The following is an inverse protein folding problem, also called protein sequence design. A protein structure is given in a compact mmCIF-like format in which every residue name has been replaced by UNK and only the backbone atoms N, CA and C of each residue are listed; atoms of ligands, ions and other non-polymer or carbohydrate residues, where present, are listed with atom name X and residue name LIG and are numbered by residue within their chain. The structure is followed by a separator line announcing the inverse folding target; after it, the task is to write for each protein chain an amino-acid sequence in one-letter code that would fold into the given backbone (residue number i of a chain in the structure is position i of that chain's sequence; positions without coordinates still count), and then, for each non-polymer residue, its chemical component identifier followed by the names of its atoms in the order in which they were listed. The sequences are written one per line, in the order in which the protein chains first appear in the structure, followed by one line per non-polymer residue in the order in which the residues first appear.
data_IF_453801957782
#
_entry.id   IF_453801957782
#
_cell.length_a   1.000
_cell.length_b   1.000
_cell.length_c   1.000
_cell.angle_alpha   90.00
_cell.angle_beta   90.00
_cell.angle_gamma   90.00
#
_symmetry.space_group_name_H-M   'P 1'
#
loop_
_entity.id
_entity.type
_entity.pdbx_description
1 polymer ?
#
# COMPACT_ATOMS: atom_id res chain seq x y z
N UNK A 1 18.10 13.09 5.84
CA UNK A 1 16.96 13.05 5.03
C UNK A 1 15.73 13.90 6.09
N UNK A 2 15.28 13.25 7.10
CA UNK A 2 14.10 13.76 7.77
C UNK A 2 14.01 15.38 7.96
N UNK A 3 15.28 15.71 8.58
CA UNK A 3 15.70 17.04 8.85
C UNK A 3 15.84 18.29 8.10
N UNK A 4 16.05 17.44 6.61
CA UNK A 4 16.00 18.31 5.75
C UNK A 4 14.50 18.79 4.87
N UNK A 5 13.67 17.55 4.95
CA UNK A 5 12.50 17.93 4.11
C UNK A 5 11.51 18.52 5.04
N UNK A 6 12.17 18.72 6.20
CA UNK A 6 11.24 19.72 7.38
C UNK A 6 11.85 21.42 7.42
N UNK A 7 12.96 21.53 6.77
CA UNK A 7 13.25 23.13 7.18
C UNK A 7 12.38 23.71 6.65
N UNK A 8 11.84 24.86 6.59
CA UNK A 8 11.16 26.00 6.40
C UNK A 8 11.32 26.40 5.06
N UNK A 9 12.69 26.82 4.53
CA UNK A 9 13.37 26.74 3.55
C UNK A 9 13.18 26.23 2.30
N UNK A 10 12.97 25.13 2.86
CA UNK A 10 13.21 23.85 1.85
C UNK A 10 11.74 22.91 1.83
N UNK A 11 10.28 23.77 2.03
CA UNK A 11 9.13 23.28 2.05
C UNK A 11 8.62 23.60 0.44
N UNK A 12 8.87 22.72 -0.90
CA UNK A 12 8.01 22.76 -1.53
C UNK A 12 8.13 21.02 -2.05
N UNK A 13 7.06 21.00 -3.26
CA UNK A 13 6.49 20.00 -3.92
C UNK A 13 8.12 19.66 -4.19
N UNK A 14 8.49 18.42 -4.55
CA UNK A 14 10.12 17.93 -5.28
C UNK A 14 9.66 17.86 -6.77
N UNK A 15 8.29 18.02 -7.41
CA UNK A 15 7.87 17.48 -8.91
C UNK A 15 7.66 19.48 -9.18
N UNK A 16 7.79 19.85 -8.64
CA UNK A 16 6.82 21.52 -9.01
C UNK A 16 8.06 22.21 -9.47
N UNK A 17 7.57 22.58 -10.77
CA UNK A 17 8.46 23.29 -12.39
C UNK A 17 10.05 22.10 -12.51
N UNK A 18 9.70 20.99 -11.56
CA UNK A 18 10.47 19.66 -12.46
C UNK A 18 10.21 19.07 -13.90
N UNK A 19 10.09 19.61 -15.36
CA UNK A 19 10.10 19.42 -16.24
C UNK A 19 10.40 17.49 -16.28
N UNK A 20 11.06 17.01 -16.08
CA UNK A 20 11.59 15.16 -15.95
C UNK A 20 10.75 14.46 -14.82
N UNK A 21 10.22 15.31 -13.79
CA UNK A 21 9.35 14.32 -12.53
C UNK A 21 7.83 15.22 -13.22
N UNK A 22 7.63 16.22 -12.94
CA UNK A 22 5.83 16.41 -13.06
C UNK A 22 5.24 15.80 -13.89
N UNK A 23 5.25 15.38 -15.24
CA UNK A 23 4.35 14.94 -16.00
C UNK A 23 4.59 13.06 -15.72
N UNK A 24 5.62 12.61 -14.63
CA UNK A 24 5.21 10.98 -14.43
C UNK A 24 4.95 10.86 -12.91
N UNK A 25 5.56 11.32 -12.09
CA UNK A 25 5.51 11.55 -10.52
C UNK A 25 5.66 12.51 -9.87
N UNK A 26 3.74 13.44 -10.16
CA UNK A 26 3.69 14.61 -9.51
C UNK A 26 3.21 14.36 -8.38
N UNK A 27 4.15 15.16 -7.78
CA UNK A 27 3.39 15.46 -5.94
C UNK A 27 2.16 16.03 -5.80
N UNK A 28 1.08 15.60 -4.94
CA UNK A 28 0.24 15.99 -4.42
C UNK A 28 0.18 17.02 -3.41
N UNK A 29 0.98 16.20 -2.70
CA UNK A 29 1.18 17.12 -1.56
C UNK A 29 2.36 16.52 -0.62
N UNK A 30 3.35 17.05 0.55
CA UNK A 30 4.26 16.63 1.06
C UNK A 30 3.69 16.32 2.61
N UNK A 31 2.43 16.88 3.30
CA UNK A 31 2.12 16.98 4.17
C UNK A 31 1.87 15.46 5.00
N UNK A 32 1.45 14.92 4.33
CA UNK A 32 0.66 13.07 4.74
C UNK A 32 2.50 12.46 4.71
N UNK A 33 3.53 12.95 3.27
CA UNK A 33 5.03 12.36 4.14
C UNK A 33 5.49 12.08 5.08
N UNK A 34 5.19 14.03 5.55
CA UNK A 34 5.46 14.16 7.17
C UNK A 34 4.85 13.02 8.16
N UNK A 35 3.78 12.86 8.12
CA UNK A 35 2.98 12.49 9.19
C UNK A 35 3.50 10.65 9.01
N UNK A 36 3.81 9.97 7.91
CA UNK A 36 4.88 8.87 7.71
C UNK A 36 5.88 8.70 8.03
N UNK A 37 6.39 9.91 7.42
CA UNK A 37 8.17 9.59 8.28
C UNK A 37 8.28 9.82 9.49
N UNK A 38 7.75 11.16 10.20
CA UNK A 38 7.35 11.02 12.01
C UNK A 38 7.01 9.55 12.34
N UNK A 39 6.12 8.97 11.91
CA UNK A 39 5.90 8.17 12.56
C UNK A 39 7.13 6.87 12.53
N UNK A 40 7.69 6.98 10.98
CA UNK A 40 8.48 5.66 10.81
C UNK A 40 9.57 6.37 12.06
N UNK A 41 9.98 7.72 11.89
CA UNK A 41 11.18 7.89 12.86
C UNK A 41 10.59 7.67 14.23
N UNK A 42 9.49 8.18 15.16
CA UNK A 42 9.26 7.38 16.48
C UNK A 42 9.57 5.80 16.50
N UNK A 43 9.46 4.85 15.67
CA UNK A 43 9.58 3.58 15.30
C UNK A 43 11.35 3.33 15.61
N UNK A 44 12.20 4.29 14.69
CA UNK A 44 13.28 3.94 14.55
C UNK A 44 14.26 4.07 15.64
N UNK A 45 13.75 5.22 16.35
CA UNK A 45 14.66 5.70 17.50
C UNK A 45 14.29 6.13 18.83
N UNK A 46 12.53 5.81 18.94
CA UNK A 46 12.16 5.93 20.17
C UNK A 46 11.68 7.23 20.35
N UNK A 47 12.21 8.74 20.13
CA UNK A 47 11.98 10.15 20.52
C UNK A 47 10.91 10.36 20.18
N UNK A 48 10.03 10.92 21.07
CA UNK A 48 9.01 11.41 21.65
C UNK A 48 8.77 12.51 21.02
N UNK A 49 9.29 13.18 20.36
CA UNK A 49 9.54 14.27 19.72
C UNK A 49 8.55 14.08 18.08
N UNK A 50 8.96 12.97 17.69
CA UNK A 50 8.42 12.48 16.24
C UNK A 50 7.01 11.90 16.42
N UNK A 51 7.38 11.36 17.50
CA UNK A 51 5.56 10.81 17.51
C UNK A 51 4.17 12.33 17.84
N UNK A 52 4.69 13.09 18.24
CA UNK A 52 4.06 14.50 18.97
C UNK A 52 3.77 15.29 17.25
N UNK A 53 4.52 14.98 17.09
CA UNK A 53 4.63 15.46 15.20
C UNK A 53 3.61 15.48 14.98
N UNK A 54 4.17 13.63 14.09
CA UNK A 54 3.06 12.73 13.85
C UNK A 54 1.72 13.28 14.11
N UNK A 55 1.06 13.33 15.49
CA UNK A 55 -0.10 13.78 16.11
C UNK A 55 -0.24 15.15 16.35
N UNK A 56 0.31 15.91 15.51
CA UNK A 56 -0.15 17.44 15.28
C UNK A 56 -1.41 17.82 14.42
N UNK A 57 -2.49 18.31 15.36
CA UNK A 57 -3.51 18.48 14.63
C UNK A 57 -3.67 19.05 13.05
N UNK A 58 -2.68 20.41 13.76
CA UNK A 58 -2.36 21.16 11.86
C UNK A 58 -1.93 20.20 11.03
N UNK A 59 -0.59 19.26 11.59
CA UNK A 59 -0.16 18.57 10.49
C UNK A 59 -1.35 17.32 9.49
N UNK A 60 -2.51 17.01 10.50
CA UNK A 60 -3.70 15.86 9.90
C UNK A 60 -4.48 16.80 9.58
N UNK A 61 -4.97 17.74 9.60
CA UNK A 61 -5.65 18.93 8.71
C UNK A 61 -4.77 19.21 7.65
N UNK A 62 -3.56 19.60 7.51
CA UNK A 62 -3.00 19.81 6.06
C UNK A 62 -2.83 18.93 5.12
N UNK A 63 -2.85 17.67 5.38
CA UNK A 63 -2.79 16.02 5.21
C UNK A 63 -3.99 15.61 4.40
N UNK A 64 -4.88 16.84 4.77
CA UNK A 64 -6.44 16.36 4.59
C UNK A 64 -6.86 15.23 5.11
N UNK A 65 -6.46 14.49 6.35
CA UNK A 65 -6.25 13.11 6.77
C UNK A 65 -7.77 12.74 7.06
N UNK A 66 -8.74 13.65 7.18
CA UNK A 66 -10.12 13.23 7.88
C UNK A 66 -11.21 14.10 7.27
N UNK A 67 -10.91 15.20 6.30
CA UNK A 67 -11.41 15.79 5.15
C UNK A 67 -12.02 15.41 4.15
N UNK A 68 -13.76 14.74 3.69
CA UNK A 68 -14.26 14.44 2.43
C UNK A 68 -14.01 15.00 1.19
N UNK A 69 -13.05 14.97 0.73
CA UNK A 69 -12.84 14.77 -0.42
C UNK A 69 -13.45 14.03 -1.12
N UNK A 70 -13.45 14.50 -2.60
CA UNK A 70 -13.86 12.96 -3.70
C UNK A 70 -12.71 12.28 -4.97
N UNK A 71 -11.33 13.14 -3.22
CA UNK A 71 -10.22 12.17 -4.22
C UNK A 71 -9.92 10.82 -3.90
N UNK A 72 -10.31 9.95 -4.90
CA UNK A 72 -10.02 8.45 -3.86
C UNK A 72 -8.38 8.17 -3.93
N UNK A 73 -7.25 8.76 -4.49
CA UNK A 73 -5.66 8.87 -4.33
C UNK A 73 -5.47 8.95 -2.91
N UNK A 74 -6.10 9.73 -1.95
CA UNK A 74 -5.97 10.29 -0.87
C UNK A 74 -6.24 9.20 0.34
N UNK A 75 -7.17 8.12 -0.02
CA UNK A 75 -7.60 7.44 0.65
C UNK A 75 -6.98 6.04 0.54
N UNK A 76 -5.90 5.76 -0.21
CA UNK A 76 -5.22 4.32 -0.55
C UNK A 76 -3.91 4.64 -0.55
N UNK A 77 -3.03 3.79 -0.05
CA UNK A 77 -1.83 3.97 0.71
C UNK A 77 -1.21 3.89 -0.97
N UNK A 78 -0.27 4.59 -1.33
CA UNK A 78 0.28 4.67 -2.79
C UNK A 78 1.44 5.86 -2.49
N UNK A 79 2.23 5.55 -3.94
CA UNK A 79 3.14 6.17 -4.28
C UNK A 79 3.42 7.56 -3.96
N UNK A 80 2.36 8.42 -3.53
CA UNK A 80 2.23 9.76 -3.51
C UNK A 80 0.93 9.94 -1.93
N UNK A 81 0.23 9.21 -1.88
CA UNK A 81 0.09 9.27 -1.21
C UNK A 81 -0.58 7.81 0.38
N UNK A 82 -0.03 8.65 1.47
CA UNK A 82 1.03 7.99 2.64
C UNK A 82 -0.05 8.09 4.12
N UNK A 83 -1.46 8.94 3.72
CA UNK A 83 -2.45 8.76 4.83
C UNK A 83 -3.26 7.60 5.44
N UNK A 84 -3.15 6.50 4.77
CA UNK A 84 -3.65 5.16 5.38
C UNK A 84 -2.54 4.45 5.93
N UNK A 85 -1.37 4.50 5.65
CA UNK A 85 -0.12 4.16 5.82
C UNK A 85 -0.17 4.46 7.42
N UNK A 86 0.27 5.78 7.48
CA UNK A 86 0.48 6.58 8.47
C UNK A 86 -0.49 6.82 9.92
N UNK A 87 -1.61 6.56 9.62
CA UNK A 87 -2.98 6.17 9.95
C UNK A 87 -2.55 4.71 10.55
N UNK A 88 -2.55 3.73 10.02
CA UNK A 88 -2.27 2.38 10.73
C UNK A 88 -1.10 2.15 11.70
N UNK A 89 0.31 2.88 11.15
CA UNK A 89 1.31 2.87 11.90
C UNK A 89 0.96 3.78 13.35
N UNK A 90 0.08 4.90 13.39
CA UNK A 90 -0.36 5.31 14.76
C UNK A 90 -1.24 4.67 15.49
N UNK A 91 -1.94 4.23 14.79
CA UNK A 91 -2.98 2.87 15.35
C UNK A 91 -2.40 2.28 15.94
N UNK A 92 -1.68 1.51 15.72
CA UNK A 92 -0.63 0.13 16.36
C UNK A 92 0.07 1.15 17.62
N UNK A 93 0.49 2.30 17.65
CA UNK A 93 0.88 3.10 18.86
C UNK A 93 0.50 3.05 19.82
N UNK A 94 -1.11 3.39 19.48
CA UNK A 94 -2.30 3.61 20.43
C UNK A 94 -2.81 2.43 20.60
N UNK A 95 -2.54 1.37 20.31
CA UNK A 95 -3.29 0.12 20.53
C UNK A 95 -2.12 -0.69 21.39
N UNK A 96 -0.87 -0.09 21.47
CA UNK A 96 -0.10 -1.23 21.98
C UNK A 96 0.89 -0.25 22.62
N UNK A 97 1.11 0.75 22.64
CA UNK A 97 2.07 2.57 23.27
C UNK A 97 1.44 1.78 25.27
N UNK A 98 1.95 1.71 25.83
CA UNK A 98 1.90 1.60 27.23
C UNK A 98 2.14 3.09 27.56
N UNK A 99 0.24 3.57 27.84
CA UNK A 99 0.45 4.98 28.67
C UNK A 99 1.78 5.93 28.61
N UNK A 100 2.19 6.21 26.87
CA UNK A 100 3.11 7.62 26.82
C UNK A 100 2.62 8.94 26.91
N UNK A 101 1.76 9.29 27.69
CA UNK A 101 0.86 10.32 27.56
C UNK A 101 0.24 11.05 27.04
N UNK A 102 -0.05 10.41 25.81
CA UNK A 102 -0.29 10.64 24.28
C UNK A 102 -2.21 10.64 24.41
N UNK A 103 -2.34 12.23 24.62
CA UNK A 103 -3.99 12.87 23.99
C UNK A 103 -4.14 12.66 22.51
N UNK A 104 -4.45 11.51 22.61
CA UNK A 104 -4.81 10.62 21.02
C UNK A 104 -6.25 10.55 21.64
N UNK A 105 -7.23 10.89 21.70
CA UNK A 105 -8.87 10.93 21.89
C UNK A 105 -9.33 10.05 19.98
N UNK A 106 -8.80 9.12 20.05
CA UNK A 106 -9.71 8.17 18.89
C UNK A 106 -11.39 8.84 19.51
N UNK A 107 -11.70 8.30 20.62
CA UNK A 107 -13.02 9.01 21.15
C UNK A 107 -13.92 9.95 20.93
N UNK A 108 -12.99 11.01 20.67
CA UNK A 108 -13.10 12.12 19.71
C UNK A 108 -14.02 11.94 18.66
N UNK A 109 -13.46 10.83 18.17
CA UNK A 109 -14.00 10.82 16.48
C UNK A 109 -14.84 10.19 16.97
N UNK A 110 -15.27 9.33 17.98
CA UNK A 110 -16.91 8.66 18.09
C UNK A 110 -17.93 9.39 18.29
N UNK A 111 -17.69 11.00 18.76
CA UNK A 111 -19.08 11.85 18.89
C UNK A 111 -19.99 12.07 17.93
N UNK A 112 -21.57 11.38 17.62
CA UNK A 112 -22.21 11.38 17.27
C UNK A 112 -22.79 12.90 15.95
N UNK A 113 -21.88 13.89 16.38
CA UNK A 113 -22.75 15.25 16.10
C UNK A 113 -22.13 15.80 14.82
N UNK A 114 -21.77 15.33 14.20
CA UNK A 114 -21.11 16.04 12.98
C UNK A 114 -21.28 14.18 11.90
N UNK A 115 -22.32 14.07 10.92
CA UNK A 115 -22.36 13.19 10.26
C UNK A 115 -21.23 12.67 9.33
N UNK A 116 -19.93 12.31 9.77
CA UNK A 116 -19.28 12.29 8.91
C UNK A 116 -17.93 11.09 9.53
N UNK A 117 -18.49 9.88 9.90
CA UNK A 117 -17.66 8.85 10.75
C UNK A 117 -16.49 8.39 10.07
N UNK A 118 -15.31 8.92 11.22
CA UNK A 118 -13.50 8.80 10.72
C UNK A 118 -13.39 7.49 10.25
N UNK A 119 -14.75 6.71 10.48
CA UNK A 119 -14.72 5.18 10.02
C UNK A 119 -14.88 4.89 8.33
N UNK A 120 -15.30 5.77 7.74
CA UNK A 120 -16.09 5.66 6.56
C UNK A 120 -14.58 6.52 5.90
N UNK A 121 -13.57 7.17 6.19
CA UNK A 121 -12.48 7.70 5.44
C UNK A 121 -10.99 6.52 5.80
N UNK A 122 -11.34 5.89 6.44
CA UNK A 122 -9.38 5.09 6.56
C UNK A 122 -9.42 3.81 5.56
N UNK A 123 -10.76 3.43 5.06
CA UNK A 123 -10.84 2.38 4.13
C UNK A 123 -11.54 2.72 3.33
N UNK A 124 -12.13 3.01 1.97
CA UNK A 124 -12.91 3.20 1.10
C UNK A 124 -12.71 2.36 -0.02
N UNK A 125 -13.80 0.79 0.56
CA UNK A 125 -13.28 -0.38 -0.16
C UNK A 125 -14.47 -0.62 -1.25
N UNK A 126 -15.30 0.56 -1.08
CA UNK A 126 -16.61 0.23 -2.47
C UNK A 126 -16.07 0.91 -3.55
N UNK A 127 -14.86 1.42 -4.01
CA UNK A 127 -14.72 2.08 -5.33
C UNK A 127 -14.18 1.58 -6.72
N UNK A 128 -13.87 0.36 -6.37
CA UNK A 128 -12.83 -0.74 -6.85
C UNK A 128 -13.00 -1.33 -8.29
N UNK A 129 -14.41 -0.74 -8.98
CA UNK A 129 -14.26 -1.01 -10.57
C UNK A 129 -13.25 -0.18 -11.21
N UNK A 130 -12.34 -0.68 -12.04
CA UNK A 130 -10.83 0.05 -13.00
C UNK A 130 -10.73 0.75 -12.09
N UNK A 131 -10.15 0.56 -10.91
CA UNK A 131 -9.04 0.73 -10.04
C UNK A 131 -7.97 0.38 -10.18
N UNK A 132 -6.60 1.08 -9.90
CA UNK A 132 -5.07 0.19 -10.35
C UNK A 132 -5.15 -1.13 -9.30
N UNK A 133 -4.65 -2.32 -9.68
CA UNK A 133 -4.26 -3.58 -9.30
C UNK A 133 -3.50 -2.90 -7.93
N UNK A 134 -2.68 -2.29 -7.87
CA UNK A 134 -2.14 -1.42 -7.00
C UNK A 134 -2.53 -1.42 -5.42
N UNK A 135 -3.92 -0.79 -5.98
CA UNK A 135 -4.86 -0.10 -4.99
C UNK A 135 -5.54 -1.15 -4.34
N UNK A 136 -5.94 -1.76 -4.88
CA UNK A 136 -6.28 -3.76 -4.31
C UNK A 136 -5.39 -4.11 -3.46
N UNK A 137 -4.60 -4.45 -3.78
CA UNK A 137 -3.34 -5.01 -3.27
C UNK A 137 -3.04 -4.14 -1.70
N UNK A 138 -2.85 -3.01 -1.98
CA UNK A 138 -2.42 -1.75 -0.73
C UNK A 138 -3.08 -1.89 0.30
N UNK A 139 -4.58 -1.72 -0.18
CA UNK A 139 -5.83 -1.88 0.81
C UNK A 139 -5.79 -3.00 1.42
N UNK A 140 -5.47 -4.26 0.87
CA UNK A 140 -5.62 -5.47 1.26
C UNK A 140 -4.41 -6.16 2.53
N UNK A 141 -3.66 -5.43 2.04
CA UNK A 141 -2.01 -5.21 2.59
C UNK A 141 -2.47 -4.90 4.12
N UNK A 142 -3.21 -3.55 4.03
CA UNK A 142 -3.26 -2.44 5.38
C UNK A 142 -4.34 -3.65 6.30
N UNK A 143 -5.45 -3.90 5.71
CA UNK A 143 -6.73 -4.60 6.41
C UNK A 143 -5.85 -5.82 7.01
N UNK A 144 -5.02 -6.83 6.19
CA UNK A 144 -4.09 -7.90 6.82
C UNK A 144 -3.70 -6.97 8.28
N UNK A 145 -2.71 -5.94 7.98
CA UNK A 145 -1.83 -5.76 9.37
C UNK A 145 -2.75 -5.10 10.17
N UNK A 146 -3.67 -4.50 9.92
CA UNK A 146 -4.76 -3.72 11.01
C UNK A 146 -5.57 -5.35 11.62
N UNK A 147 -6.04 -5.85 11.24
CA UNK A 147 -6.44 -6.89 11.76
C UNK A 147 -5.42 -7.83 12.79
N UNK A 148 -4.39 -8.21 12.37
CA UNK A 148 -3.00 -8.60 12.97
C UNK A 148 -3.05 -7.63 14.32
N UNK A 149 -3.62 -6.44 14.00
CA UNK A 149 -3.10 -5.44 15.46
C UNK A 149 -4.45 -5.87 16.07
N UNK A 150 -6.08 -5.25 15.60
CA UNK A 150 -6.68 -5.95 16.23
C UNK A 150 -6.63 -7.08 17.48
N UNK A 151 -6.48 -8.26 16.87
CA UNK A 151 -6.06 -9.53 17.19
C UNK A 151 -4.93 -9.58 18.45
N UNK A 152 -4.10 -8.98 18.33
CA UNK A 152 -3.01 -8.92 19.30
C UNK A 152 -3.64 -7.84 20.32
N UNK A 153 -4.07 -6.91 19.54
CA UNK A 153 -4.82 -5.51 20.91
C UNK A 153 -5.81 -6.91 21.82
N UNK A 154 -6.30 -7.81 21.61
CA UNK A 154 -7.99 -8.13 22.06
C UNK A 154 -9.14 -7.54 21.94
N UNK A 155 -9.06 -7.08 20.75
CA UNK A 155 -10.18 -5.90 20.26
C UNK A 155 -11.05 -7.23 19.03
N UNK A 156 -12.35 -7.14 19.23
CA UNK A 156 -12.91 -8.23 18.59
C UNK A 156 -13.21 -7.51 17.28
N UNK A 157 -12.88 -5.95 16.72
CA UNK A 157 -13.56 -5.41 15.49
C UNK A 157 -13.10 -4.29 16.07
N UNK A 158 -13.88 -3.42 14.67
CA UNK A 158 -14.40 -1.68 14.70
C UNK A 158 -15.44 -1.25 13.97
N UNK A 159 -15.61 -0.32 14.45
CA UNK A 159 -16.87 0.18 13.68
C UNK A 159 -16.42 1.03 12.03
N UNK A 160 -16.78 0.46 10.95
CA UNK A 160 -16.50 1.24 9.86
C UNK A 160 -18.47 2.32 9.55
N UNK A 161 -18.02 3.28 10.46
CA UNK A 161 -19.34 3.73 10.05
C UNK A 161 -20.40 3.48 11.47
N UNK A 162 -21.43 2.87 10.67
CA UNK A 162 -22.56 2.56 11.59
C UNK A 162 -22.08 0.54 11.13
N UNK A 163 -21.36 0.60 11.00
CA UNK A 163 -21.45 -0.86 10.53
C UNK A 163 -20.10 -1.88 11.40
N UNK A 164 -20.20 -2.46 12.21
CA UNK A 164 -19.03 -3.35 12.67
C UNK A 164 -18.47 -4.33 12.05
N UNK A 165 -17.30 -4.07 11.77
CA UNK A 165 -16.51 -4.81 10.97
C UNK A 165 -15.59 -5.71 12.24
N UNK A 166 -15.66 -7.21 11.87
CA UNK A 166 -15.05 -8.31 12.61
C UNK A 166 -13.67 -8.44 12.83
N UNK A 167 -12.40 -8.77 13.27
CA UNK A 167 -11.50 -9.34 13.10
C UNK A 167 -11.08 -10.21 11.65
N UNK A 168 -12.58 -11.16 11.80
CA UNK A 168 -12.92 -12.41 10.72
C UNK A 168 -13.34 -11.31 9.36
N UNK A 169 -14.58 -10.27 9.58
CA UNK A 169 -14.45 -9.73 8.16
C UNK A 169 -13.22 -8.87 7.39
N UNK A 170 -12.31 -8.28 8.59
CA UNK A 170 -11.41 -7.17 7.90
C UNK A 170 -10.20 -9.03 6.86
N UNK A 171 -9.97 -9.70 7.56
CA UNK A 171 -9.18 -10.53 6.98
C UNK A 171 -10.16 -11.64 6.00
N UNK A 172 -10.71 -11.53 5.78
CA UNK A 172 -11.80 -12.51 4.51
C UNK A 172 -11.90 -10.69 3.54
N UNK A 173 -11.66 -9.73 4.10
CA UNK A 173 -11.34 -8.56 2.75
C UNK A 173 -9.87 -8.76 2.60
N UNK A 174 -9.04 -8.94 3.25
CA UNK A 174 -7.45 -8.95 2.78
C UNK A 174 -7.45 -10.22 2.44
N UNK A 175 -8.06 -11.35 2.75
CA UNK A 175 -8.00 -12.26 1.78
C UNK A 175 -9.09 -13.10 0.78
N UNK A 176 -9.57 -11.73 0.45
CA UNK A 176 -11.33 -11.55 -0.44
C UNK A 176 -12.02 -13.06 -0.08
N UNK A 177 -12.74 -13.43 0.84
CA UNK A 177 -13.40 -13.90 1.41
C UNK A 177 -15.02 -13.64 1.15
N UNK A 178 -15.20 -12.79 1.29
CA UNK A 178 -16.61 -12.41 1.51
C UNK A 178 -17.32 -11.86 0.14
N UNK A 179 -18.65 -12.38 -0.38
CA UNK A 179 -19.40 -12.64 -1.73
C UNK A 179 -18.86 -12.48 -2.94
N UNK A 180 -18.06 -13.48 -3.29
CA UNK A 180 -17.77 -13.83 -4.76
C UNK A 180 -17.08 -13.23 -5.58
N UNK A 181 -16.27 -12.34 -4.86
CA UNK A 181 -15.47 -11.37 -5.56
C UNK A 181 -14.16 -10.94 -5.08
N UNK A 182 -13.21 -12.20 -5.42
CA UNK A 182 -12.43 -12.32 -4.89
C UNK A 182 -10.75 -11.86 -5.43
N UNK A 183 -10.79 -10.26 -4.97
CA UNK A 183 -9.43 -9.61 -5.80
C UNK A 183 -8.42 -10.17 -6.08
N UNK A 184 -7.98 -10.75 -5.30
CA UNK A 184 -6.09 -11.43 -5.24
C UNK A 184 -6.55 -12.68 -6.21
N UNK A 185 -7.45 -13.90 -6.02
CA UNK A 185 -8.24 -14.59 -6.89
C UNK A 185 -8.17 -14.02 -7.96
N UNK A 186 -8.81 -12.77 -8.40
CA UNK A 186 -9.04 -11.98 -9.69
C UNK A 186 -7.83 -11.99 -10.15
N UNK A 187 -6.60 -11.24 -9.35
CA UNK A 187 -5.36 -10.42 -9.87
C UNK A 187 -4.68 -12.31 -10.52
N UNK A 188 -4.89 -13.17 -9.64
CA UNK A 188 -4.30 -14.51 -9.76
C UNK A 188 -5.09 -15.81 -11.09
N UNK A 189 -5.86 -14.74 -11.75
CA UNK A 189 -6.67 -15.88 -13.30
C UNK A 189 -8.54 -15.70 -12.27
N UNK A 190 -8.80 -15.54 -11.17
CA UNK A 190 -10.08 -15.86 -11.14
C UNK A 190 -10.84 -14.36 -11.75
N UNK A 191 -10.83 -14.06 -13.11
CA UNK A 191 -11.47 -13.30 -13.37
C UNK A 191 -12.45 -13.52 -14.45
N UNK A 192 -12.97 -12.77 -15.42
CA UNK A 192 -13.78 -13.26 -16.71
C UNK A 192 -12.93 -13.89 -18.09
N UNK A 193 -11.67 -13.05 -17.71
CA UNK A 193 -10.80 -13.10 -18.92
C UNK A 193 -9.80 -14.66 -18.95
N UNK A 194 -9.97 -15.15 -16.99
CA UNK A 194 -9.36 -16.25 -16.97
C UNK A 194 -7.84 -16.53 -17.02
N UNK A 195 -7.53 -15.26 -16.59
CA UNK A 195 -5.74 -14.92 -16.75
C UNK A 195 -5.56 -14.64 -15.57
N UNK A 196 -4.39 -14.82 -15.15
CA UNK A 196 -3.50 -14.24 -14.23
C UNK A 196 -3.08 -12.94 -14.92
N UNK A 197 -3.27 -11.39 -13.83
CA UNK A 197 -2.34 -10.19 -14.04
C UNK A 197 -0.80 -10.21 -13.44
N UNK A 198 -0.33 -11.45 -13.04
CA UNK A 198 1.03 -11.48 -12.63
C UNK A 198 1.45 -12.50 -13.72
N UNK A 199 2.92 -11.94 -14.28
CA UNK A 199 3.23 -12.41 -14.53
C UNK A 199 3.99 -14.18 -14.54
N UNK A 200 3.96 -14.89 -15.18
CA UNK A 200 4.82 -15.98 -14.82
C UNK A 200 3.89 -17.16 -14.04
N UNK A 201 2.86 -16.44 -13.59
CA UNK A 201 1.99 -17.22 -12.77
C UNK A 201 0.13 -17.59 -13.41
N UNK A 202 -0.08 -18.96 -13.00
CA UNK A 202 -0.76 -19.62 -13.97
C UNK A 202 -0.70 -19.69 -15.08
N UNK A 203 -2.09 -20.32 -15.60
CA UNK A 203 -1.86 -21.15 -17.07
C UNK A 203 -1.78 -20.01 -18.22
N UNK A 204 -2.44 -18.77 -18.14
CA UNK A 204 -2.64 -18.18 -18.90
C UNK A 204 -2.36 -16.52 -18.44
N UNK A 205 -1.52 -15.56 -18.69
CA UNK A 205 -1.03 -14.30 -18.32
C UNK A 205 -0.10 -13.33 -19.53
N UNK A 206 -0.38 -12.22 -18.87
CA UNK A 206 0.78 -11.30 -19.82
C UNK A 206 1.60 -11.60 -20.42
N UNK A 207 2.08 -11.51 -22.11
CA UNK A 207 3.25 -11.63 -22.53
C UNK A 207 3.90 -10.57 -23.25
N UNK A 208 2.69 -9.08 -23.09
CA UNK A 208 3.60 -8.18 -23.80
C UNK A 208 3.57 -7.07 -22.84
N UNK A 209 4.67 -6.99 -22.19
CA UNK A 209 4.51 -6.09 -21.51
C UNK A 209 5.49 -4.88 -21.98
N UNK A 210 4.78 -3.56 -21.10
CA UNK A 210 5.72 -2.15 -21.35
C UNK A 210 6.46 -1.76 -20.78
N UNK A 211 7.91 -2.91 -21.21
CA UNK A 211 8.99 -2.99 -20.13
C UNK A 211 10.40 -3.37 -21.18
N UNK A 212 11.24 -2.63 -21.54
CA UNK A 212 12.15 -2.75 -22.29
C UNK A 212 13.01 -3.48 -22.11
N UNK A 213 13.20 -3.99 -21.03
CA UNK A 213 13.99 -5.32 -20.45
C UNK A 213 13.43 -6.19 -21.03
N UNK A 214 12.03 -6.93 -20.53
CA UNK A 214 11.08 -7.76 -21.57
C UNK A 214 11.22 -7.76 -22.17
N UNK A 215 10.76 -7.06 -23.37
CA UNK A 215 10.82 -7.19 -24.52
C UNK A 215 11.98 -6.97 -25.77
N UNK A 216 12.98 -6.55 -25.09
CA UNK A 216 14.17 -6.62 -25.98
C UNK A 216 15.35 -8.04 -25.98
N UNK A 217 15.55 -8.27 -26.83
CA UNK A 217 16.35 -9.48 -26.59
C UNK A 217 17.61 -10.13 -26.06
N UNK A 218 17.93 -10.82 -25.13
CA UNK A 218 19.00 -10.89 -24.46
C UNK A 218 19.87 -11.26 -25.29
N UNK A 219 20.65 -11.16 -26.45
CA UNK A 219 20.97 -11.76 -27.47
C UNK A 219 23.01 -11.20 -27.76
N UNK A 220 23.13 -10.00 -26.58
CA UNK A 220 24.23 -9.54 -26.66
C UNK A 220 24.62 -8.64 -27.25
N UNK A 221 23.56 -7.82 -28.02
CA UNK A 221 23.73 -6.77 -29.11
C UNK A 221 22.89 -5.44 -28.11
N UNK A 222 24.21 -4.68 -27.90
CA UNK A 222 23.57 -3.60 -27.30
C UNK A 222 22.65 -2.47 -28.86
N UNK A 223 21.47 -2.18 -27.92
CA UNK A 223 20.56 -1.34 -29.06
C UNK A 223 20.20 -0.03 -28.58
N UNK A 224 20.03 0.90 -29.51
CA UNK A 224 19.88 2.46 -29.13
C UNK A 224 18.55 2.65 -28.58
N UNK A 225 18.28 3.88 -28.00
CA UNK A 225 16.85 4.38 -27.58
C UNK A 225 15.94 4.07 -28.79
N UNK A 226 16.29 4.57 -30.26
CA UNK A 226 15.12 4.37 -30.88
C UNK A 226 15.32 3.11 -31.90
N UNK A 227 16.44 2.39 -31.36
CA UNK A 227 16.56 1.11 -32.19
C UNK A 227 16.10 -0.05 -31.35
N UNK A 228 15.81 0.18 -29.77
CA UNK A 228 14.62 -0.15 -29.38
C UNK A 228 12.98 -0.31 -29.59
N UNK A 229 12.99 0.91 -30.61
CA UNK A 229 11.21 1.26 -31.45
C UNK A 229 10.70 -0.01 -31.68
N UNK A 230 11.50 -1.29 -32.27
CA UNK A 230 11.32 -2.41 -32.95
C UNK A 230 10.50 -3.45 -32.36
N UNK A 231 11.49 -3.09 -31.08
CA UNK A 231 10.81 -4.18 -29.99
C UNK A 231 9.70 -3.62 -29.01
N UNK A 232 9.17 -2.48 -28.94
CA UNK A 232 8.19 -1.71 -28.32
C UNK A 232 7.19 -1.82 -29.16
N UNK A 233 7.62 -1.68 -30.45
CA UNK A 233 6.16 -1.65 -31.44
C UNK A 233 5.90 -3.33 -32.21
N UNK A 234 6.78 -4.17 -31.51
CA UNK A 234 6.15 -5.80 -31.99
C UNK A 234 5.11 -6.06 -31.70
N UNK A 235 4.35 -6.91 -32.38
CA UNK A 235 3.33 -7.72 -31.89
C UNK A 235 3.60 -8.97 -30.69
N UNK A 236 5.14 -9.23 -31.07
CA UNK A 236 5.68 -10.74 -30.61
C UNK A 236 5.55 -10.98 -29.24
N UNK A 237 5.29 -11.66 -28.45
CA UNK A 237 5.39 -11.89 -27.24
C UNK A 237 7.04 -11.64 -26.39
N UNK A 238 7.23 -10.80 -25.52
CA UNK A 238 7.99 -10.81 -25.02
C UNK A 238 9.31 -11.70 -24.83
N UNK A 239 10.51 -11.80 -25.19
CA UNK A 239 11.77 -12.53 -25.45
C UNK A 239 12.40 -13.00 -23.94
N UNK A 240 12.10 -11.69 -22.55
CA UNK A 240 12.72 -12.24 -21.60
C UNK A 240 11.35 -12.14 -20.80
N UNK A 241 11.13 -13.49 -19.95
CA UNK A 241 9.78 -13.04 -19.07
C UNK A 241 10.04 -12.64 -17.87
N UNK A 242 8.80 -11.52 -17.45
CA UNK A 242 9.13 -10.44 -16.01
C UNK A 242 8.68 -11.46 -15.68
N UNK A 243 9.11 -12.75 -14.53
CA UNK A 243 7.93 -13.12 -13.97
C UNK A 243 8.05 -12.61 -12.29
N UNK A 244 6.38 -12.79 -12.02
CA UNK A 244 6.51 -11.95 -10.74
C UNK A 244 6.16 -10.42 -11.00
N UNK A 245 5.98 -9.54 -12.16
CA UNK A 245 5.21 -8.37 -12.17
C UNK A 245 3.91 -8.49 -12.68
N UNK A 246 3.57 -7.42 -11.65
CA UNK A 246 2.27 -7.20 -11.88
C UNK A 246 1.75 -5.95 -12.59
N UNK A 247 0.80 -6.69 -13.74
CA UNK A 247 0.38 -5.35 -14.38
C UNK A 247 -0.35 -4.32 -14.03
N UNK A 248 -0.55 -3.23 -15.20
CA UNK A 248 -1.69 -1.93 -13.94
C UNK A 248 -3.22 -2.64 -13.87
N UNK A 249 -4.05 -2.66 -14.38
CA UNK A 249 -5.56 -3.56 -14.81
C UNK A 249 -6.05 -3.71 -15.83
N UNK A 250 -6.73 -4.22 -15.64
CA UNK A 250 -8.29 -3.95 -16.83
C UNK A 250 -8.59 -3.02 -16.41
N UNK A 251 -9.78 -2.54 -17.39
CA UNK A 251 -10.40 -1.47 -17.53
C UNK A 251 -11.73 -1.75 -16.46
N UNK A 252 -12.77 -0.78 -17.05
CA UNK A 252 -14.18 -0.72 -15.86
C UNK A 252 -15.02 -1.99 -15.79
N UNK A 253 -14.84 -2.58 -17.24
CA UNK A 253 -15.58 -3.45 -17.81
C UNK A 253 -14.69 -5.13 -17.68
N UNK A 254 -14.16 -5.05 -17.02
CA UNK A 254 -12.80 -6.42 -17.26
C UNK A 254 -12.37 -6.35 -18.50
N UNK A 255 -12.45 -5.49 -19.52
CA UNK A 255 -11.82 -5.40 -20.34
C UNK A 255 -10.24 -5.27 -20.54
N UNK A 256 -9.33 -6.28 -20.62
CA UNK A 256 -7.65 -6.64 -21.20
C UNK A 256 -7.42 -6.95 -22.47
N UNK A 257 -6.17 -6.17 -22.91
CA UNK A 257 -5.94 -6.40 -23.72
C UNK A 257 -4.05 -6.61 -23.88
N UNK A 258 -3.71 -7.38 -23.79
CA UNK A 258 -2.24 -7.75 -24.05
C UNK A 258 -1.52 -7.13 -25.07
N UNK A 259 -1.24 -5.60 -24.51
CA UNK A 259 -0.46 -4.85 -25.80
C UNK A 259 0.41 -4.14 -25.26
N UNK A 260 1.70 -4.18 -25.82
CA UNK A 260 2.69 -3.62 -25.01
C UNK A 260 3.20 -1.74 -25.30
N UNK A 261 2.53 -1.33 -25.84
CA UNK A 261 1.52 -0.22 -26.15
C UNK A 261 0.50 0.23 -26.29
N UNK A 262 -0.35 -0.50 -25.34
CA UNK A 262 -1.77 -0.01 -25.15
C UNK A 262 -2.32 0.64 -24.36
N UNK A 263 -3.62 1.23 -24.81
CA UNK A 263 -3.93 2.52 -24.15
C UNK A 263 -4.49 1.63 -22.62
N UNK A 264 -4.21 3.33 -21.93
CA UNK A 264 -4.53 2.86 -20.25
C UNK A 264 -3.49 2.37 -19.67
N UNK A 265 -2.47 1.67 -20.14
CA UNK A 265 -1.19 1.33 -19.10
C UNK A 265 -1.83 0.39 -18.07
N UNK A 266 -2.44 -1.17 -18.84
CA UNK A 266 -3.33 -2.11 -18.62
C UNK A 266 -1.79 -3.16 -18.37
N UNK A 267 -0.87 -3.05 -19.69
CA UNK A 267 0.48 -3.96 -19.23
C UNK A 267 1.46 -3.10 -19.47
N UNK A 268 1.28 -2.24 -18.26
CA UNK A 268 2.96 -1.67 -17.29
C UNK A 268 2.95 -1.62 -15.91
N UNK A 269 3.64 -3.09 -16.06
CA UNK A 269 4.47 -2.98 -14.66
C UNK A 269 5.32 -2.13 -13.41
N UNK A 270 4.85 -1.53 -12.47
CA UNK A 270 5.10 -0.48 -11.60
C UNK A 270 6.07 -1.43 -10.77
N UNK A 271 7.11 -0.34 -9.87
CA UNK A 271 7.49 -0.77 -8.40
C UNK A 271 6.49 -0.71 -7.34
N UNK A 272 6.29 0.56 -7.68
CA UNK A 272 4.87 0.93 -6.43
C UNK A 272 3.67 -0.21 -6.71
N UNK A 273 3.62 -1.20 -8.71
CA UNK A 273 2.48 -1.33 -8.24
C UNK A 273 2.92 -2.97 -7.42
N UNK A 274 3.74 -3.46 -7.70
CA UNK A 274 4.75 -4.57 -7.02
C UNK A 274 4.65 -4.64 -5.45
N UNK A 275 4.83 -3.46 -4.90
CA UNK A 275 4.88 -3.25 -3.77
C UNK A 275 3.99 -3.91 -2.26
N UNK A 276 2.67 -3.72 -2.96
CA UNK A 276 2.19 -4.59 -1.33
C UNK A 276 1.76 -6.02 -2.04
N UNK A 277 2.13 -6.46 -3.28
CA UNK A 277 1.88 -7.44 -3.92
C UNK A 277 2.56 -9.07 -3.06
N UNK A 278 3.51 -9.13 -2.95
CA UNK A 278 4.12 -9.90 -1.72
C UNK A 278 3.77 -10.05 -0.23
N UNK A 279 3.17 -8.73 0.30
CA UNK A 279 2.70 -8.86 1.70
C UNK A 279 0.88 -9.41 1.18
N UNK A 280 0.15 -8.87 0.34
CA UNK A 280 -0.61 -9.62 0.28
C UNK A 280 -1.52 -10.97 -0.07
N UNK A 281 0.11 -11.37 -0.94
CA UNK A 281 -0.26 -12.87 -1.31
C UNK A 281 0.48 -14.02 0.05
N UNK A 282 0.86 -13.23 0.91
CA UNK A 282 1.73 -13.79 2.28
C UNK A 282 0.35 -14.12 3.09
N UNK A 283 -0.68 -12.87 3.07
CA UNK A 283 -1.99 -12.58 3.96
C UNK A 283 -2.64 -14.06 3.53
N UNK A 284 -2.27 -14.46 2.66
CA UNK A 284 -3.27 -15.67 1.77
C UNK A 284 -2.70 -17.11 2.69
N UNK A 285 -1.72 -17.26 3.51
CA UNK A 285 -1.29 -18.49 3.72
C UNK A 285 -2.17 -18.56 5.41
N UNK A 286 -2.40 -19.66 5.67
CA UNK A 286 -2.77 -19.71 6.89
C UNK A 286 -2.06 -19.40 7.71
N UNK A 287 -2.25 -19.36 8.88
CA UNK A 287 -1.73 -18.22 10.23
C UNK A 287 0.11 -18.78 10.74
N UNK A 288 0.26 -19.91 10.19
CA UNK A 288 1.37 -20.61 10.82
C UNK A 288 2.77 -19.43 9.91
N UNK A 289 2.28 -19.29 8.52
CA UNK A 289 3.43 -19.30 7.78
C UNK A 289 3.05 -16.91 7.14
N UNK A 290 2.00 -16.59 7.78
CA UNK A 290 2.07 -14.82 7.39
C UNK A 290 3.02 -14.39 8.08
N UNK A 291 3.79 -14.68 9.06
CA UNK A 291 4.93 -13.93 9.77
C UNK A 291 6.26 -13.85 9.42
N UNK A 292 6.12 -15.19 8.71
CA UNK A 292 7.85 -15.39 7.92
C UNK A 292 8.15 -14.44 7.36
N UNK A 293 7.56 -14.17 6.04
CA UNK A 293 7.99 -12.33 5.24
C UNK A 293 7.88 -11.11 5.42
N UNK A 294 6.74 -10.65 6.24
CA UNK A 294 6.73 -9.91 6.56
C UNK A 294 8.23 -9.24 7.76
N UNK A 295 9.13 -9.88 7.88
CA UNK A 295 10.08 -9.96 9.11
C UNK A 295 11.54 -9.96 7.84
N UNK A 296 11.56 -9.90 6.85
CA UNK A 296 12.57 -10.19 5.89
C UNK A 296 13.61 -9.12 5.54
N UNK A 297 12.95 -8.01 5.59
CA UNK A 297 13.72 -7.26 5.07
C UNK A 297 14.67 -6.38 6.00
N UNK A 298 15.33 -7.35 7.10
CA UNK A 298 16.13 -6.72 8.26
C UNK A 298 16.72 -7.42 9.18
N UNK A 299 17.54 -8.32 8.73
CA UNK A 299 18.81 -9.21 9.06
C UNK A 299 19.17 -9.44 10.30
N UNK A 300 18.71 -10.69 11.19
CA UNK A 300 18.92 -10.86 12.47
C UNK A 300 18.47 -12.22 12.82
N UNK A 301 18.99 -13.43 12.91
CA UNK A 301 18.72 -14.88 13.13
C UNK A 301 17.28 -14.68 13.74
N UNK A 302 16.85 -16.03 13.48
CA UNK A 302 15.93 -16.14 14.34
C UNK A 302 14.33 -16.64 13.40
N UNK A 303 14.00 -18.75 13.84
CA UNK A 303 13.48 -19.20 13.66
C UNK A 303 11.64 -18.60 13.57
N UNK A 304 10.71 -18.69 12.78
CA UNK A 304 9.02 -18.98 12.62
C UNK A 304 9.27 -17.64 13.31
N UNK A 305 8.50 -16.26 12.81
CA UNK A 305 7.58 -15.61 13.75
C UNK A 305 6.09 -16.48 13.14
N UNK A 306 5.40 -16.37 14.15
CA UNK A 306 3.99 -16.33 14.02
C UNK A 306 2.89 -15.42 15.09
N UNK A 307 2.64 -14.25 14.68
CA UNK A 307 1.58 -13.24 15.21
C UNK A 307 2.61 -12.29 15.22
N UNK A 308 2.10 -10.71 15.15
CA UNK A 308 2.84 -9.85 15.84
C UNK A 308 2.99 -9.82 17.21
N UNK A 309 4.66 -10.16 17.17
CA UNK A 309 4.97 -10.22 18.33
C UNK A 309 5.05 -8.80 19.29
N UNK A 310 4.37 -8.69 20.19
CA UNK A 310 3.89 -7.47 21.30
C UNK A 310 5.16 -7.31 22.32
N UNK A 311 6.06 -7.91 21.93
CA UNK A 311 8.10 -7.52 22.83
C UNK A 311 8.79 -7.25 21.77
N UNK A 312 8.91 -7.88 20.78
CA UNK A 312 9.67 -6.88 19.53
C UNK A 312 9.45 -6.01 18.96
N UNK A 313 8.56 -5.69 19.03
CA UNK A 313 7.71 -4.23 18.18
C UNK A 313 7.59 -3.14 18.72
N UNK A 314 8.92 -3.18 19.98
CA UNK A 314 8.87 -1.88 20.40
C UNK A 314 10.39 -2.12 20.71
N UNK A 315 11.50 -3.28 20.11
CA UNK A 315 12.52 -3.13 20.66
C UNK A 315 13.49 -1.95 20.68
N UNK A 316 13.38 -1.16 19.71
CA UNK A 316 14.38 -0.05 19.08
C UNK A 316 13.50 1.05 19.78
N UNK A 317 11.94 0.92 20.04
CA UNK A 317 11.50 2.04 20.68
C UNK A 317 12.18 2.14 22.72
N UNK A 318 12.72 2.82 23.21
CA UNK A 318 13.01 2.31 24.82
C UNK A 318 11.65 2.35 25.27
N UNK A 319 11.80 1.15 26.38
CA UNK A 319 10.49 0.93 27.30
C UNK A 319 10.65 2.58 28.21
N UNK A 320 9.80 3.15 28.05
CA UNK A 320 9.63 4.43 28.94
C UNK A 320 9.77 3.95 30.52
N UNK A 321 9.14 2.70 31.16
CA UNK A 321 9.38 2.68 32.43
C UNK A 321 10.28 1.57 32.95
N UNK A 322 10.95 1.32 33.50
CA UNK A 322 11.82 -0.05 34.64
C UNK A 322 10.59 -0.54 34.37
#
# INVERSE_FOLDING_TARGET
MYKFARRATTRTLYSSGQPDVEPYYKSTSYWDEYMWSAAWMYYATGDASYVSFATDPRLRKNARALFGINVVDLFVLSWDSKVPGAQLLLSRLHMFGCNTGYPYDYEQSRSPASGTNTGDNMFKFDRYRGQPLQYVVANAFLAALYANYLEAGNVKGWYCGSKFMTINDLRAFARSQRNSKHWLNYILGDNPKKMSYVVGVGKKYPRRLHHRGASTPNDGIKYTCTGGYKWRDSSKADPNLLTGAMVGEPDRSDGFTDSRNGAGGHNEPTLAGNAGLPAALVSKVPEPLVASLVAVTGSGRGSGASAVDKSTMFAAVPRKFP
#
